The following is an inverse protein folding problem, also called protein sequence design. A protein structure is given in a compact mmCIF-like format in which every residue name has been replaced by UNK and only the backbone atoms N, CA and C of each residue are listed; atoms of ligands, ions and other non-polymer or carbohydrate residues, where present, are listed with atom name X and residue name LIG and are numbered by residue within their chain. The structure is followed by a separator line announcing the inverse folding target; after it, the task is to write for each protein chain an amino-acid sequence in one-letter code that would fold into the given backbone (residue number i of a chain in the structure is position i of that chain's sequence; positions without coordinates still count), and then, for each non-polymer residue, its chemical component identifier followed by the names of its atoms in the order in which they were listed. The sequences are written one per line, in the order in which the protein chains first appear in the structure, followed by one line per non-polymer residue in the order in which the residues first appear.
data_IF_336495116919
#
_entry.id   IF_336495116919
#
_cell.length_a   1.000
_cell.length_b   1.000
_cell.length_c   1.000
_cell.angle_alpha   90.00
_cell.angle_beta   90.00
_cell.angle_gamma   90.00
#
_symmetry.space_group_name_H-M   'P 1'
#
loop_
_entity.id
_entity.type
_entity.pdbx_description
1 polymer ?
#
# COMPACT_ATOMS: atom_id res chain seq x y z
N UNK A 1 -14.17 -12.29 8.67
CA UNK A 1 -15.14 -11.13 9.56
C UNK A 1 -16.97 -11.07 9.12
N UNK A 2 -16.82 -11.15 7.70
CA UNK A 2 -18.73 -10.78 7.39
C UNK A 2 -19.52 -12.33 7.82
N UNK A 3 -18.77 -13.23 7.97
CA UNK A 3 -19.46 -14.12 8.50
C UNK A 3 -19.75 -14.58 10.49
N UNK A 4 -18.49 -13.79 10.65
CA UNK A 4 -18.47 -13.57 12.19
C UNK A 4 -19.93 -12.69 12.53
N UNK A 5 -19.99 -11.40 11.71
CA UNK A 5 -20.42 -10.40 12.28
C UNK A 5 -22.08 -11.47 11.65
N UNK A 6 -22.66 -12.01 10.64
CA UNK A 6 -23.80 -12.45 10.80
C UNK A 6 -23.98 -13.43 11.81
N UNK A 7 -23.22 -14.26 12.34
CA UNK A 7 -23.45 -15.60 13.16
C UNK A 7 -23.77 -14.85 14.74
N UNK A 8 -23.19 -13.73 14.88
CA UNK A 8 -23.22 -12.85 15.80
C UNK A 8 -23.96 -11.66 16.00
N UNK A 9 -24.73 -10.99 15.36
CA UNK A 9 -26.22 -10.35 15.09
C UNK A 9 -25.25 -8.84 15.23
N UNK A 10 -24.50 -8.98 14.67
CA UNK A 10 -23.74 -7.75 14.94
C UNK A 10 -23.70 -6.80 13.58
N UNK A 11 -23.51 -5.37 13.46
CA UNK A 11 -23.45 -4.32 12.40
C UNK A 11 -22.19 -4.15 11.78
N UNK A 12 -21.99 -4.46 10.40
CA UNK A 12 -20.66 -3.82 10.14
C UNK A 12 -20.79 -2.74 8.99
N UNK A 13 -19.98 -2.03 8.41
CA UNK A 13 -19.71 -1.27 7.79
C UNK A 13 -18.39 -1.52 6.92
N UNK A 14 -18.46 -2.06 5.82
CA UNK A 14 -17.52 -2.01 4.46
C UNK A 14 -17.41 -1.33 3.70
N UNK A 15 -16.02 0.02 3.99
CA UNK A 15 -16.06 0.91 2.80
C UNK A 15 -14.79 0.72 2.40
N UNK A 16 -14.76 1.11 0.87
CA UNK A 16 -13.71 0.63 0.00
C UNK A 16 -13.87 1.75 -1.60
N UNK A 17 -12.89 2.53 -1.83
CA UNK A 17 -12.44 3.40 -2.99
C UNK A 17 -13.16 2.34 -4.27
N UNK A 18 -12.54 1.18 -4.14
CA UNK A 18 -12.82 0.35 -5.06
C UNK A 18 -13.44 -1.09 -4.54
N UNK A 19 -14.87 -1.56 -5.18
CA UNK A 19 -15.65 -2.41 -4.54
C UNK A 19 -16.26 -3.19 -5.55
N UNK A 20 -15.28 -4.22 -6.88
CA UNK A 20 -15.66 -4.95 -7.42
C UNK A 20 -17.50 -5.96 -7.38
N UNK A 21 -17.64 -6.11 -8.52
CA UNK A 21 -19.27 -6.58 -8.28
C UNK A 21 -18.60 -8.43 -7.81
N UNK A 22 -18.02 -9.20 -7.90
CA UNK A 22 -17.36 -10.17 -6.87
C UNK A 22 -17.40 -10.13 -5.78
N UNK A 23 -16.91 -9.27 -4.78
CA UNK A 23 -16.69 -9.04 -3.82
C UNK A 23 -18.16 -8.61 -3.16
N UNK A 24 -18.57 -7.67 -3.84
CA UNK A 24 -20.38 -7.48 -3.50
C UNK A 24 -21.00 -8.85 -3.38
N UNK A 25 -20.50 -9.78 -4.48
CA UNK A 25 -21.44 -10.93 -4.46
C UNK A 25 -21.04 -11.58 -3.41
N UNK A 26 -20.21 -11.93 -3.03
CA UNK A 26 -19.36 -13.05 -2.18
C UNK A 26 -19.66 -12.60 -0.59
N UNK A 27 -20.30 -10.70 -0.35
CA UNK A 27 -20.47 -10.59 0.78
C UNK A 27 -21.85 -10.55 1.06
N UNK A 28 -22.67 -10.58 -0.50
CA UNK A 28 -24.48 -10.97 -0.17
C UNK A 28 -24.24 -12.25 0.18
N UNK A 29 -23.40 -13.19 0.19
CA UNK A 29 -23.93 -14.79 -0.06
C UNK A 29 -23.32 -14.96 1.52
N UNK A 30 -22.69 -14.11 2.39
CA UNK A 30 -22.22 -14.05 3.52
C UNK A 30 -23.31 -13.32 4.76
N UNK A 31 -23.58 -12.37 4.40
CA UNK A 31 -24.48 -11.11 4.99
C UNK A 31 -26.00 -11.02 4.48
N UNK A 32 -27.09 -11.21 5.24
CA UNK A 32 -28.42 -11.09 5.35
C UNK A 32 -28.69 -10.40 6.11
N UNK A 33 -29.40 -9.17 6.11
CA UNK A 33 -29.19 -8.30 5.17
C UNK A 33 -28.14 -7.27 4.73
N UNK A 34 -27.71 -7.02 3.39
CA UNK A 34 -26.65 -6.20 3.34
C UNK A 34 -27.09 -5.08 2.54
N UNK A 35 -26.71 -3.92 2.66
CA UNK A 35 -27.02 -2.93 1.62
C UNK A 35 -25.39 -1.43 0.62
N UNK A 36 -25.80 -1.90 -0.11
CA UNK A 36 -24.55 -1.00 -1.13
C UNK A 36 -24.89 -0.05 -1.32
N UNK A 37 -24.65 0.66 -0.72
CA UNK A 37 -23.89 2.70 -0.88
C UNK A 37 -23.36 2.92 -2.07
N UNK A 38 -23.26 3.37 -3.56
CA UNK A 38 -22.11 3.74 -4.35
C UNK A 38 -23.10 4.78 -5.12
N UNK A 39 -21.92 5.47 -5.81
CA UNK A 39 -22.36 6.48 -6.72
C UNK A 39 -23.43 6.09 -7.45
N UNK A 40 -24.44 6.66 -8.07
CA UNK A 40 -25.78 6.50 -9.39
C UNK A 40 -25.10 7.00 -10.34
N UNK A 41 -25.30 7.03 -12.10
CA UNK A 41 -25.32 7.51 -13.11
C UNK A 41 -26.70 8.70 -13.13
N UNK A 42 -27.96 7.74 -12.71
CA UNK A 42 -28.83 8.21 -12.47
C UNK A 42 -29.28 9.91 -11.52
N UNK A 43 -28.61 9.99 -10.47
CA UNK A 43 -28.54 10.81 -9.92
C UNK A 43 -27.20 12.47 -10.23
N UNK A 44 -27.69 13.53 -9.97
CA UNK A 44 -26.64 14.80 -10.81
C UNK A 44 -25.47 14.45 -10.29
N UNK A 45 -25.35 14.76 -8.85
CA UNK A 45 -24.72 14.98 -8.18
C UNK A 45 -23.38 13.57 -8.25
N UNK A 46 -24.05 12.54 -8.03
CA UNK A 46 -23.05 11.20 -8.32
C UNK A 46 -22.14 11.30 -10.18
N UNK A 47 -23.49 11.80 -10.53
CA UNK A 47 -22.51 11.98 -12.19
C UNK A 47 -21.79 12.90 -12.27
N UNK A 48 -21.04 14.02 -11.46
CA UNK A 48 -20.44 15.10 -11.49
C UNK A 48 -19.02 14.30 -11.43
N UNK A 49 -19.37 13.49 -10.20
CA UNK A 49 -17.70 12.32 -9.87
C UNK A 49 -17.62 11.50 -10.60
N UNK A 50 -18.55 10.56 -11.36
CA UNK A 50 -18.46 9.82 -11.93
C UNK A 50 -17.64 9.91 -13.41
N UNK A 51 -18.39 10.95 -13.98
CA UNK A 51 -17.54 11.77 -15.39
C UNK A 51 -15.93 12.34 -15.01
N UNK A 52 -16.30 12.63 -13.88
CA UNK A 52 -14.29 13.40 -13.53
C UNK A 52 -13.55 13.17 -14.13
N UNK A 53 -12.79 14.39 -15.48
CA UNK A 53 -11.31 13.69 -15.55
C UNK A 53 -10.31 14.04 -14.96
N UNK A 54 -9.67 13.28 -14.23
CA UNK A 54 -8.77 13.72 -13.65
C UNK A 54 -7.50 13.40 -14.06
N UNK A 55 -7.05 12.34 -14.46
CA UNK A 55 -6.08 11.67 -15.26
C UNK A 55 -5.77 11.29 -16.44
N UNK A 56 -4.82 11.86 -17.49
CA UNK A 56 -3.84 11.16 -18.67
C UNK A 56 -3.39 10.05 -18.69
N UNK A 57 -3.47 8.73 -18.51
CA UNK A 57 -2.79 7.81 -18.72
C UNK A 57 -2.28 7.65 -19.89
N UNK A 58 -0.64 7.13 -19.22
CA UNK A 58 -0.27 6.57 -20.79
C UNK A 58 0.37 4.96 -20.14
N UNK A 59 0.83 4.11 -21.13
CA UNK A 59 1.77 2.79 -20.12
C UNK A 59 2.62 3.18 -21.35
N UNK A 60 3.65 2.49 -20.91
CA UNK A 60 5.39 3.01 -20.69
C UNK A 60 5.42 1.55 -20.57
N UNK A 61 6.38 0.77 -21.72
CA UNK A 61 7.22 -0.20 -22.02
C UNK A 61 8.55 -0.24 -21.04
N UNK A 62 8.91 -1.20 -20.49
CA UNK A 62 9.88 -1.68 -19.71
C UNK A 62 9.61 -1.09 -17.54
N UNK A 63 10.66 -0.77 -17.21
CA UNK A 63 10.16 -0.12 -15.74
C UNK A 63 10.69 1.12 -15.48
N UNK A 64 10.73 1.39 -14.40
CA UNK A 64 10.94 3.08 -14.08
C UNK A 64 12.43 3.39 -14.00
N UNK A 65 13.92 2.17 -13.92
CA UNK A 65 14.80 2.60 -14.33
C UNK A 65 15.48 2.38 -15.43
N UNK A 66 14.88 1.90 -16.70
CA UNK A 66 14.59 1.55 -17.88
C UNK A 66 14.65 3.26 -18.54
N UNK A 67 13.52 3.69 -17.82
CA UNK A 67 12.90 5.30 -18.35
C UNK A 67 13.15 6.37 -16.94
N UNK A 68 14.33 5.84 -16.02
CA UNK A 68 14.81 7.31 -15.42
C UNK A 68 15.03 8.30 -15.90
N UNK A 69 15.75 8.70 -17.21
CA UNK A 69 16.05 10.08 -17.84
C UNK A 69 14.88 10.91 -18.31
N UNK A 70 13.31 10.10 -18.96
CA UNK A 70 12.47 10.63 -18.81
C UNK A 70 11.29 10.92 -17.80
N UNK A 71 11.35 10.18 -16.37
CA UNK A 71 11.22 10.50 -15.45
C UNK A 71 11.79 11.68 -14.75
N UNK A 72 13.31 11.72 -14.42
CA UNK A 72 13.80 13.59 -13.94
C UNK A 72 13.76 14.24 -15.48
N UNK A 73 13.46 14.41 -16.42
CA UNK A 73 13.22 15.16 -17.41
C UNK A 73 11.47 16.09 -17.21
N UNK A 74 10.54 15.16 -17.09
CA UNK A 74 9.47 15.06 -16.20
C UNK A 74 9.15 16.09 -14.53
N UNK A 75 10.18 15.73 -13.96
CA UNK A 75 10.27 16.02 -12.38
C UNK A 75 10.42 17.77 -13.15
N UNK A 76 11.57 17.70 -13.79
CA UNK A 76 12.24 19.10 -13.82
C UNK A 76 11.00 20.16 -13.77
N UNK A 77 10.24 19.85 -15.05
CA UNK A 77 9.19 20.13 -15.41
C UNK A 77 7.20 20.20 -14.39
N UNK A 78 7.45 19.90 -13.73
CA UNK A 78 6.27 19.96 -12.49
C UNK A 78 7.25 20.10 -11.61
N UNK A 79 5.98 20.54 -10.23
CA UNK A 79 6.25 20.97 -9.00
C UNK A 79 6.30 19.95 -7.99
N UNK A 80 5.33 19.16 -8.20
CA UNK A 80 5.50 18.14 -7.47
C UNK A 80 5.37 16.61 -8.42
N UNK A 81 5.90 15.58 -7.90
CA UNK A 81 6.00 14.41 -8.70
C UNK A 81 5.87 12.83 -7.91
N UNK A 82 4.72 12.23 -8.02
CA UNK A 82 5.03 10.84 -7.06
C UNK A 82 5.54 9.66 -8.20
N UNK A 83 6.50 8.72 -7.31
CA UNK A 83 6.79 7.48 -8.06
C UNK A 83 6.17 6.59 -6.97
N UNK A 84 5.71 5.60 -7.15
CA UNK A 84 5.02 4.24 -6.75
C UNK A 84 6.34 3.04 -7.12
N UNK A 85 6.89 2.79 -6.29
CA UNK A 85 7.63 1.34 -6.60
C UNK A 85 6.57 -0.07 -5.81
N UNK A 86 6.71 -1.37 -5.79
CA UNK A 86 5.88 -2.43 -5.89
C UNK A 86 7.20 -3.09 -4.31
N UNK A 87 8.30 -2.46 -4.28
CA UNK A 87 9.13 -3.03 -3.40
C UNK A 87 10.27 -2.11 -2.33
N UNK A 88 10.63 -2.16 -1.38
CA UNK A 88 11.17 -1.21 -1.00
C UNK A 88 12.88 -1.14 -1.22
N UNK A 89 13.64 -2.11 -1.78
CA UNK A 89 14.61 -1.82 -2.43
C UNK A 89 14.87 -1.45 -4.16
N UNK A 90 13.78 -1.48 -4.55
CA UNK A 90 13.30 -0.76 -5.90
C UNK A 90 13.11 0.81 -5.60
N UNK A 91 12.19 0.70 -4.42
CA UNK A 91 11.98 2.14 -4.48
C UNK A 91 13.59 3.23 -3.98
N UNK A 92 14.31 2.09 -2.85
CA UNK A 92 15.62 3.15 -2.96
C UNK A 92 16.15 3.56 -3.53
N UNK A 93 16.23 2.05 -4.63
CA UNK A 93 17.75 2.47 -5.97
C UNK A 93 17.16 3.24 -6.77
N UNK A 94 15.46 3.91 -7.05
CA UNK A 94 14.72 4.59 -7.31
C UNK A 94 15.30 5.89 -6.82
N UNK A 95 15.03 6.00 -5.90
CA UNK A 95 15.37 7.39 -5.23
C UNK A 95 17.03 7.88 -5.20
N UNK A 96 18.23 6.61 -5.38
CA UNK A 96 19.61 6.85 -5.14
C UNK A 96 19.67 7.41 -6.54
N UNK A 97 19.37 6.87 -7.21
CA UNK A 97 19.38 7.50 -8.96
C UNK A 97 18.94 8.68 -9.64
N UNK A 98 17.71 8.92 -9.18
CA UNK A 98 17.05 10.39 -8.70
C UNK A 98 17.96 11.44 -8.65
N UNK A 99 18.45 10.92 -7.40
CA UNK A 99 19.25 12.65 -6.61
C UNK A 99 20.79 12.14 -7.42
N UNK A 100 21.44 10.70 -8.14
CA UNK A 100 22.33 11.03 -8.45
C UNK A 100 22.26 11.81 -10.11
N UNK A 101 21.15 11.83 -10.27
CA UNK A 101 21.14 12.90 -11.70
C UNK A 101 20.58 14.13 -11.51
N UNK A 102 20.77 14.90 -10.09
CA UNK A 102 20.67 16.12 -9.74
C UNK A 102 19.39 16.90 -8.74
N UNK A 103 18.48 16.04 -8.48
CA UNK A 103 17.06 16.16 -7.95
C UNK A 103 17.19 16.11 -6.40
N UNK A 104 17.80 17.50 -6.27
CA UNK A 104 18.16 17.50 -4.44
C UNK A 104 16.73 17.55 -3.76
N UNK A 105 15.43 18.30 -3.99
CA UNK A 105 14.06 17.94 -3.34
C UNK A 105 13.81 16.80 -3.47
N UNK A 106 14.14 15.69 -3.13
CA UNK A 106 13.71 14.10 -3.26
C UNK A 106 13.20 13.60 -1.64
N UNK A 107 12.14 12.95 -1.52
CA UNK A 107 11.65 12.40 -0.23
C UNK A 107 11.71 11.05 -1.07
N UNK A 108 12.13 9.81 0.44
CA UNK A 108 11.77 8.77 0.19
C UNK A 108 10.79 8.35 1.30
N UNK A 109 9.54 7.21 1.19
CA UNK A 109 8.78 6.77 2.12
C UNK A 109 8.32 5.30 1.89
N UNK A 110 8.89 4.66 2.78
CA UNK A 110 8.77 3.04 2.76
C UNK A 110 7.99 2.28 4.48
N UNK A 111 7.48 1.22 4.54
CA UNK A 111 7.34 0.67 5.77
C UNK A 111 8.72 0.57 6.24
N UNK A 112 9.64 0.21 5.82
CA UNK A 112 11.07 -0.33 6.53
C UNK A 112 11.73 1.13 7.36
N UNK A 113 10.79 2.66 7.62
CA UNK A 113 10.91 3.31 8.53
C UNK A 113 10.99 3.43 9.78
N UNK A 114 11.35 3.78 10.76
CA UNK A 114 10.63 3.96 12.56
C UNK A 114 9.88 4.55 12.55
N UNK A 115 8.68 4.14 13.27
CA UNK A 115 7.23 4.96 13.20
C UNK A 115 7.93 7.07 13.45
N UNK A 116 8.88 7.14 14.50
CA UNK A 116 9.56 8.24 14.14
C UNK A 116 9.74 8.83 13.08
N UNK A 117 10.54 8.07 11.94
CA UNK A 117 11.32 8.60 10.91
C UNK A 117 9.85 9.21 9.90
N UNK A 118 9.45 8.13 9.81
CA UNK A 118 8.11 8.34 9.44
C UNK A 118 7.04 9.12 9.16
N UNK A 119 6.75 9.45 10.94
CA UNK A 119 5.79 10.61 10.97
C UNK A 119 6.21 11.98 10.72
N UNK A 120 7.60 12.11 11.37
CA UNK A 120 8.31 13.27 10.68
C UNK A 120 8.35 13.79 9.05
N UNK A 121 8.46 12.99 8.34
CA UNK A 121 8.12 12.66 6.96
C UNK A 121 6.95 12.87 6.48
N UNK A 122 5.84 12.61 7.09
CA UNK A 122 4.33 12.38 6.62
C UNK A 122 3.53 13.68 6.99
N UNK A 123 4.30 14.06 8.15
CA UNK A 123 4.51 15.61 8.54
C UNK A 123 4.87 16.77 7.69
N UNK A 124 5.92 16.53 7.29
CA UNK A 124 6.22 17.08 6.26
C UNK A 124 6.09 17.54 5.15
N UNK A 125 5.54 16.30 4.48
CA UNK A 125 4.32 15.98 3.09
C UNK A 125 3.24 16.73 3.29
N UNK A 126 2.72 16.97 4.16
CA UNK A 126 1.27 17.89 4.90
C UNK A 126 1.80 19.44 4.76
N UNK A 127 3.06 19.96 4.89
CA UNK A 127 3.07 20.94 5.33
C UNK A 127 3.39 21.32 3.80
N UNK A 128 4.55 21.19 2.95
CA UNK A 128 5.07 20.90 1.47
C UNK A 128 5.47 19.43 0.79
N UNK A 129 4.83 19.47 -0.39
CA UNK A 129 5.26 18.17 -1.20
C UNK A 129 6.67 18.65 -2.03
N UNK A 130 7.68 17.76 -1.69
CA UNK A 130 8.87 17.74 -2.29
C UNK A 130 8.31 17.93 -3.73
N UNK A 131 9.61 17.77 -4.74
CA UNK A 131 9.62 17.71 -6.21
C UNK A 131 9.37 16.29 -6.82
N UNK A 132 10.08 15.49 -5.82
CA UNK A 132 9.58 13.89 -5.93
C UNK A 132 9.00 13.53 -4.62
N UNK A 133 8.29 12.55 -4.32
CA UNK A 133 8.05 11.63 -3.93
C UNK A 133 8.14 10.00 -4.32
N UNK A 134 9.49 9.09 -3.84
CA UNK A 134 9.63 7.89 -4.11
C UNK A 134 8.72 7.07 -3.07
N UNK A 135 7.83 6.42 -3.14
CA UNK A 135 7.22 5.72 -2.76
C UNK A 135 6.89 3.91 -2.68
N UNK A 136 6.71 3.47 -1.45
CA UNK A 136 5.98 2.07 -1.78
C UNK A 136 4.46 2.27 -1.59
N UNK A 137 3.71 1.21 -1.65
CA UNK A 137 2.64 0.93 -1.04
C UNK A 137 1.70 2.00 -0.04
N UNK A 138 2.70 2.39 1.26
CA UNK A 138 2.36 3.10 1.92
C UNK A 138 1.57 4.62 1.45
N UNK A 139 1.71 4.90 0.24
CA UNK A 139 1.01 5.98 -0.35
C UNK A 139 -0.21 5.60 -0.39
N UNK A 140 -0.54 4.69 -0.68
CA UNK A 140 -2.26 4.24 -1.55
C UNK A 140 -2.86 4.13 0.06
N UNK A 141 -2.34 4.04 1.51
CA UNK A 141 -3.53 4.41 2.35
C UNK A 141 -2.65 5.65 3.56
N UNK A 142 -3.99 6.34 4.17
CA UNK A 142 -3.48 7.11 5.12
C UNK A 142 -2.57 8.46 4.69
N UNK A 143 -2.55 8.47 3.41
CA UNK A 143 -1.59 9.51 3.22
C UNK A 143 -2.58 11.04 2.68
N UNK A 144 -2.79 12.26 3.15
CA UNK A 144 -3.70 13.16 2.15
C UNK A 144 -2.57 14.17 1.12
N UNK A 145 -2.41 13.39 0.00
CA UNK A 145 -1.20 14.81 -0.64
C UNK A 145 -1.78 14.46 -1.80
N UNK A 146 -1.72 15.58 -2.94
CA UNK A 146 -1.77 15.77 -4.26
C UNK A 146 -1.14 16.18 -5.01
N UNK A 147 -0.33 15.19 -5.74
CA UNK A 147 0.90 15.38 -6.68
C UNK A 147 0.36 15.90 -7.92
N UNK A 148 0.98 16.44 -9.05
CA UNK A 148 1.35 17.43 -10.28
C UNK A 148 0.41 16.12 -11.01
N UNK A 149 1.83 15.31 -11.11
CA UNK A 149 1.89 13.92 -12.20
C UNK A 149 2.20 12.47 -11.57
N UNK A 150 1.96 11.37 -11.48
CA UNK A 150 2.27 10.21 -11.00
C UNK A 150 3.34 9.03 -12.11
N UNK A 151 3.89 8.42 -11.10
CA UNK A 151 4.55 7.10 -12.15
C UNK A 151 4.39 5.91 -11.21
N UNK A 152 4.28 4.71 -11.72
CA UNK A 152 3.90 3.66 -10.80
C UNK A 152 4.41 2.12 -11.59
N UNK A 153 4.98 1.85 -11.06
CA UNK A 153 5.30 0.23 -11.26
C UNK A 153 3.72 -0.63 -11.48
N UNK A 154 3.45 -1.37 -12.33
CA UNK A 154 2.80 -1.88 -12.72
C UNK A 154 2.09 -2.75 -11.27
N UNK A 155 0.48 -2.54 -11.28
CA UNK A 155 -0.01 -3.37 -9.84
C UNK A 155 -1.29 -3.87 -10.46
N UNK A 156 -2.46 -4.25 -9.85
CA UNK A 156 -3.56 -4.80 -9.47
C UNK A 156 -3.87 -3.54 -10.06
N UNK A 157 -5.49 -3.19 -10.40
CA UNK A 157 -6.29 -2.27 -10.93
C UNK A 157 -6.54 -1.14 -9.37
N UNK A 158 -6.46 -2.19 -8.70
CA UNK A 158 -6.99 -1.52 -7.05
C UNK A 158 -5.96 -0.46 -6.53
N UNK A 159 -5.20 -1.02 -6.81
CA UNK A 159 -3.74 -0.35 -5.81
C UNK A 159 -3.32 0.68 -7.11
N UNK A 160 -3.33 0.54 -8.47
CA UNK A 160 -3.39 1.65 -9.45
C UNK A 160 -4.43 2.57 -9.40
N UNK A 161 -5.67 2.71 -8.74
CA UNK A 161 -6.53 3.55 -8.55
C UNK A 161 -6.13 4.75 -7.37
N UNK A 162 -5.53 3.46 -6.69
CA UNK A 162 -5.37 3.85 -4.97
C UNK A 162 -4.40 4.97 -5.29
N UNK A 163 -3.12 4.58 -6.08
CA UNK A 163 -1.98 5.32 -6.36
C UNK A 163 -2.21 6.73 -7.35
N UNK A 164 -3.52 6.88 -7.87
CA UNK A 164 -3.91 7.91 -9.19
C UNK A 164 -4.64 8.56 -8.19
N UNK A 165 -5.46 8.15 -6.89
CA UNK A 165 -6.02 9.22 -6.34
C UNK A 165 -5.18 9.75 -5.24
N UNK A 166 -4.06 9.70 -5.66
CA UNK A 166 -2.71 10.67 -4.79
C UNK A 166 -2.53 11.70 -5.87
N UNK A 167 -3.15 11.46 -7.09
CA UNK A 167 -2.47 12.62 -8.55
C UNK A 167 -3.68 13.47 -8.47
N UNK A 168 -3.50 14.86 -8.86
CA UNK A 168 -4.34 15.55 -9.08
C UNK A 168 -6.25 14.97 -8.60
N UNK A 169 -5.76 14.48 -7.07
CA UNK A 169 -6.70 14.23 -6.26
C UNK A 169 -8.39 15.16 -6.21
N UNK A 170 -8.36 16.29 -6.12
CA UNK A 170 -9.31 16.71 -5.79
C UNK A 170 -9.55 17.19 -7.51
N UNK A 171 -9.00 17.18 -8.58
CA UNK A 171 -9.64 17.04 -9.85
C UNK A 171 -9.88 18.51 -9.84
N UNK A 172 -9.00 19.46 -9.21
CA UNK A 172 -9.74 21.10 -10.10
C UNK A 172 -8.03 21.75 -10.83
N UNK A 173 -7.46 20.43 -11.51
CA UNK A 173 -6.43 21.01 -12.12
C UNK A 173 -6.45 20.54 -13.61
N UNK A 174 -6.12 20.76 -14.37
CA UNK A 174 -6.15 20.18 -15.73
C UNK A 174 -5.68 18.38 -15.62
N UNK A 175 -6.33 17.45 -16.71
CA UNK A 175 -6.05 15.80 -15.85
C UNK A 175 -4.73 15.76 -16.05
N UNK A 176 -4.24 15.50 -15.24
CA UNK A 176 -2.54 15.21 -14.88
C UNK A 176 -2.10 14.23 -15.13
N UNK A 177 -0.52 13.76 -15.93
CA UNK A 177 -0.11 12.64 -16.63
C UNK A 177 -0.09 11.90 -15.43
N UNK A 178 -0.26 10.19 -15.57
CA UNK A 178 0.22 9.50 -15.15
C UNK A 178 0.63 8.55 -15.97
N UNK A 179 1.33 7.60 -15.43
CA UNK A 179 2.17 6.46 -16.40
C UNK A 179 2.37 5.58 -15.45
N UNK A 180 2.01 4.29 -16.04
CA UNK A 180 1.97 2.54 -15.53
C UNK A 180 3.37 2.19 -16.39
N UNK A 181 4.13 1.52 -15.86
CA UNK A 181 5.08 0.49 -16.54
C UNK A 181 4.45 -0.29 -16.99
N UNK A 182 5.31 -1.20 -17.84
CA UNK A 182 4.52 -3.20 -18.15
C UNK A 182 5.48 -3.63 -17.33
N UNK A 183 7.05 -3.08 -16.75
CA UNK A 183 7.50 -4.26 -15.94
C UNK A 183 8.27 -3.50 -14.63
N UNK A 184 8.30 -4.30 -13.63
CA UNK A 184 8.38 -3.89 -12.33
C UNK A 184 10.26 -4.37 -12.08
N UNK A 185 10.69 -3.47 -11.63
CA UNK A 185 12.18 -3.67 -11.18
C UNK A 185 12.84 -5.04 -10.48
N UNK A 186 12.03 -4.98 -9.43
CA UNK A 186 12.20 -6.37 -8.78
C UNK A 186 11.99 -7.67 -9.55
N UNK A 187 12.50 -8.25 -9.50
CA UNK A 187 12.39 -10.23 -9.85
C UNK A 187 11.27 -10.50 -9.33
N UNK A 188 10.92 -10.37 -7.87
CA UNK A 188 9.93 -11.29 -7.19
C UNK A 188 8.70 -10.43 -7.32
N UNK A 189 7.68 -10.90 -7.38
CA UNK A 189 7.05 -10.65 -7.25
C UNK A 189 5.54 -10.81 -6.26
N UNK A 190 5.01 -9.68 -5.65
CA UNK A 190 4.07 -9.45 -4.63
C UNK A 190 2.55 -9.33 -4.99
N UNK A 191 2.61 -9.17 -6.17
CA UNK A 191 0.98 -9.36 -6.85
C UNK A 191 0.92 -10.79 -7.52
N UNK A 192 -0.06 -11.13 -7.54
CA UNK A 192 -0.29 -12.20 -8.72
C UNK A 192 -0.26 -11.93 -10.05
N UNK A 193 0.68 -12.18 -10.83
CA UNK A 193 1.16 -11.50 -12.31
C UNK A 193 -0.16 -11.74 -13.41
N UNK A 194 -1.34 -12.33 -13.29
CA UNK A 194 -2.43 -12.70 -13.98
C UNK A 194 -3.30 -11.25 -14.02
N UNK A 195 -3.69 -10.96 -12.67
CA UNK A 195 -4.19 -9.86 -12.52
C UNK A 195 -3.44 -8.66 -12.62
N UNK A 196 -2.02 -8.41 -12.44
CA UNK A 196 -0.99 -7.12 -12.98
C UNK A 196 -1.28 -7.29 -14.68
N UNK A 197 -1.26 -8.06 -15.39
CA UNK A 197 -1.38 -7.98 -16.55
C UNK A 197 -3.14 -8.35 -16.92
N UNK A 198 -3.51 -8.49 -16.67
CA UNK A 198 -4.88 -8.09 -17.25
C UNK A 198 -5.70 -6.66 -16.91
N UNK A 199 -5.06 -6.08 -15.40
CA UNK A 199 -5.15 -4.73 -15.37
C UNK A 199 -4.58 -3.68 -16.09
N UNK A 200 -2.79 -4.00 -16.65
CA UNK A 200 -2.64 -3.40 -17.47
C UNK A 200 -3.19 -3.72 -19.61
N UNK A 201 -3.95 -4.48 -19.54
CA UNK A 201 -4.57 -4.57 -20.37
C UNK A 201 -5.34 -4.10 -20.93
N UNK A 202 -6.60 -4.03 -19.55
CA UNK A 202 -7.62 -3.30 -19.27
C UNK A 202 -7.47 -1.48 -19.46
N UNK A 203 -6.64 -1.53 -18.89
CA UNK A 203 -6.08 0.26 -19.05
C UNK A 203 -5.46 0.43 -20.48
N UNK A 204 -4.88 -0.08 -20.87
CA UNK A 204 -4.58 0.25 -22.39
C UNK A 204 -5.43 0.22 -23.50
N UNK A 205 -7.19 -0.02 -22.96
CA UNK A 205 -8.06 -0.30 -23.56
C UNK A 205 -9.03 1.26 -23.87
N UNK A 206 -8.35 1.95 -22.37
CA UNK A 206 -8.99 3.29 -22.17
C UNK A 206 -8.72 4.54 -22.94
N UNK A 207 -9.83 5.50 -23.28
CA UNK A 207 -9.54 6.01 -23.65
C UNK A 207 -9.15 7.68 -23.12
N UNK A 208 -8.15 8.47 -23.33
CA UNK A 208 -8.29 9.87 -22.36
C UNK A 208 -8.26 10.67 -23.09
N UNK A 209 -8.82 11.77 -21.75
CA UNK A 209 -8.50 11.57 -20.26
C UNK A 209 -9.98 10.65 -19.49
N UNK A 210 -9.25 9.83 -18.78
CA UNK A 210 -10.15 8.80 -17.78
C UNK A 210 -10.69 9.48 -17.27
N UNK A 211 -12.23 8.83 -17.11
CA UNK A 211 -13.42 8.95 -16.21
C UNK A 211 -12.92 8.25 -14.96
N UNK A 212 -13.88 8.83 -13.85
CA UNK A 212 -13.68 7.85 -12.61
C UNK A 212 -14.43 6.31 -12.98
N UNK A 213 -15.82 6.65 -13.58
CA UNK A 213 -16.48 5.49 -13.83
C UNK A 213 -16.14 4.32 -14.86
N UNK A 214 -14.85 5.19 -15.74
CA UNK A 214 -14.26 4.11 -16.58
C UNK A 214 -13.60 2.80 -15.63
N UNK A 215 -12.59 3.45 -14.78
CA UNK A 215 -11.75 2.70 -13.55
C UNK A 215 -12.42 1.89 -12.95
N UNK A 216 -13.90 2.08 -12.60
CA UNK A 216 -15.15 1.60 -11.85
C UNK A 216 -14.89 0.07 -13.15
N UNK A 217 -15.56 0.60 -14.17
CA UNK A 217 -15.91 -0.64 -15.14
C UNK A 217 -14.36 -1.40 -15.43
N UNK A 218 -13.28 -0.98 -15.44
CA UNK A 218 -11.75 -1.18 -15.78
C UNK A 218 -12.13 -2.52 -13.99
N UNK A 219 -12.21 -1.95 -13.46
CA UNK A 219 -12.08 -3.15 -11.73
C UNK A 219 -12.83 -4.60 -12.03
N UNK A 220 -14.19 -3.70 -12.53
CA UNK A 220 -15.14 -5.04 -12.37
C UNK A 220 -14.60 -5.69 -13.75
N UNK A 221 -13.94 -5.80 -14.73
CA UNK A 221 -13.74 -6.55 -16.00
C UNK A 221 -12.54 -7.06 -15.52
N UNK A 222 -11.52 -6.69 -14.94
CA UNK A 222 -9.68 -7.41 -14.23
C UNK A 222 -10.27 -8.22 -13.06
N UNK A 223 -11.77 -8.16 -12.55
CA UNK A 223 -11.85 -9.02 -11.62
C UNK A 223 -13.44 -10.01 -11.84
N UNK A 224 -13.54 -9.92 -13.05
CA UNK A 224 -14.97 -10.57 -13.33
C UNK A 224 -14.72 -12.41 -13.12
N UNK A 225 -14.17 -13.08 -13.07
CA UNK A 225 -13.70 -14.29 -12.68
C UNK A 225 -13.50 -14.18 -11.14
N UNK A 226 -13.09 -13.04 -10.09
CA UNK A 226 -13.19 -13.20 -9.23
C UNK A 226 -11.52 -13.81 -8.49
N UNK A 227 -11.70 -14.10 -7.61
CA UNK A 227 -10.27 -14.95 -7.26
C UNK A 227 -9.68 -16.42 -7.71
N UNK A 228 -8.68 -16.27 -8.16
CA UNK A 228 -7.94 -17.05 -8.78
C UNK A 228 -6.23 -17.83 -8.79
N UNK A 229 -6.70 -18.73 -9.10
CA UNK A 229 -4.99 -19.38 -8.85
C UNK A 229 -4.35 -19.19 -7.32
N UNK A 230 -3.57 -18.42 -7.34
CA UNK A 230 -2.75 -18.72 -5.41
C UNK A 230 -3.76 -17.51 -4.94
N UNK A 231 -4.29 -16.84 -4.73
CA UNK A 231 -5.53 -16.06 -4.51
C UNK A 231 -6.89 -16.77 -4.10
N UNK A 232 -6.81 -17.43 -4.82
CA UNK A 232 -8.28 -18.11 -4.35
C UNK A 232 -7.88 -19.56 -3.42
N UNK A 233 -6.91 -20.04 -3.65
CA UNK A 233 -6.26 -20.63 -2.47
C UNK A 233 -5.89 -19.95 -1.12
N UNK A 234 -5.36 -19.31 -1.31
CA UNK A 234 -5.07 -18.41 -0.22
C UNK A 234 -6.56 -17.69 0.78
N UNK A 235 -7.40 -17.61 -0.13
CA UNK A 235 -9.04 -17.27 0.37
C UNK A 235 -9.42 -18.28 1.01
N UNK A 236 -9.21 -19.43 0.04
CA UNK A 236 -9.65 -20.57 1.11
C UNK A 236 -9.09 -20.95 2.27
N UNK A 237 -7.36 -21.43 2.02
CA UNK A 237 -6.98 -21.26 3.49
C UNK A 237 -7.12 -20.49 4.53
N UNK A 238 -7.90 -19.38 4.48
CA UNK A 238 -7.93 -18.05 5.37
C UNK A 238 -9.04 -18.42 5.86
N UNK A 239 -10.12 -18.90 5.19
CA UNK A 239 -11.69 -19.31 5.54
C UNK A 239 -11.88 -20.64 6.70
N UNK A 240 -10.74 -21.58 5.96
CA UNK A 240 -10.76 -22.70 6.95
C UNK A 240 -9.45 -22.89 7.84
N UNK A 241 -8.65 -21.61 7.96
CA UNK A 241 -7.50 -21.53 9.13
C UNK A 241 -8.29 -22.18 10.47
N UNK A 242 -7.28 -22.84 11.31
CA UNK A 242 -7.86 -23.64 12.31
C UNK A 242 -7.75 -22.37 13.27
N UNK A 243 -7.21 -21.23 13.50
CA UNK A 243 -7.16 -20.38 14.33
C UNK A 243 -8.98 -19.62 14.16
N UNK A 244 -9.06 -19.46 12.99
CA UNK A 244 -10.44 -18.75 12.91
C UNK A 244 -11.29 -19.74 13.40
N UNK A 245 -11.78 -20.98 12.88
CA UNK A 245 -12.44 -22.33 13.75
C UNK A 245 -12.59 -21.89 15.22
N UNK A 246 -11.28 -22.08 16.03
CA UNK A 246 -11.22 -21.91 17.14
C UNK A 246 -11.69 -20.56 18.16
N UNK A 247 -11.03 -19.58 17.23
CA UNK A 247 -11.60 -17.81 17.52
C UNK A 247 -13.51 -18.13 17.78
N UNK A 248 -13.86 -18.21 16.90
CA UNK A 248 -15.49 -19.07 16.93
C UNK A 248 -15.93 -19.93 18.06
N UNK A 249 -15.36 -20.54 18.23
CA UNK A 249 -15.37 -22.27 19.11
C UNK A 249 -15.99 -21.77 20.46
N UNK A 250 -14.77 -20.21 20.85
CA UNK A 250 -13.98 -20.02 22.45
C UNK A 250 -14.42 -18.46 22.43
N UNK A 251 -15.14 -17.37 21.69
CA UNK A 251 -15.51 -16.13 22.03
C UNK A 251 -16.68 -16.28 23.22
N UNK A 252 -15.90 -16.43 24.37
CA UNK A 252 -17.03 -16.60 25.73
C UNK A 252 -17.07 -15.21 26.34
N UNK A 253 -17.68 -14.40 26.36
CA UNK A 253 -17.22 -13.13 27.63
C UNK A 253 -17.01 -13.30 28.86
N UNK A 254 -15.69 -12.92 29.19
CA UNK A 254 -14.63 -13.50 30.23
C UNK A 254 -13.73 -14.45 30.50
N UNK A 255 -13.47 -14.79 28.94
CA UNK A 255 -12.61 -15.94 29.00
C UNK A 255 -11.33 -15.18 28.69
N UNK A 256 -10.62 -15.04 29.78
CA UNK A 256 -9.20 -14.20 29.47
C UNK A 256 -8.52 -16.24 29.06
N UNK A 257 -8.12 -16.19 27.72
CA UNK A 257 -6.68 -17.21 27.29
C UNK A 257 -5.61 -16.39 26.66
N UNK A 258 -4.25 -16.96 27.21
CA UNK A 258 -2.86 -16.78 26.88
C UNK A 258 -2.91 -16.80 25.38
N UNK A 259 -4.32 -16.51 24.75
CA UNK A 259 -4.06 -17.15 22.67
C UNK A 259 -3.20 -16.20 21.73
N UNK A 260 -3.34 -14.86 22.25
CA UNK A 260 -2.34 -13.68 21.82
C UNK A 260 -1.52 -14.06 21.45
N UNK A 261 -0.26 -14.83 22.68
CA UNK A 261 0.68 -15.37 21.63
C UNK A 261 1.15 -16.22 20.79
N UNK A 262 0.11 -17.12 20.88
CA UNK A 262 -0.11 -18.78 19.85
C UNK A 262 -0.49 -17.85 18.52
N UNK A 263 -1.56 -17.14 18.84
CA UNK A 263 -1.96 -16.74 17.25
C UNK A 263 -0.95 -15.77 16.89
N UNK A 264 -0.02 -14.85 17.33
CA UNK A 264 1.36 -13.74 16.87
C UNK A 264 2.11 -14.41 16.39
N UNK A 265 2.38 -15.82 17.06
CA UNK A 265 3.67 -16.62 16.83
C UNK A 265 3.04 -17.39 15.61
N UNK A 266 1.68 -18.19 15.18
CA UNK A 266 1.53 -18.37 14.06
C UNK A 266 1.29 -17.60 13.15
N UNK A 267 0.53 -16.31 12.87
CA UNK A 267 0.70 -15.56 11.83
C UNK A 267 2.04 -14.91 11.53
N UNK A 268 2.11 -14.51 10.33
CA UNK A 268 3.74 -14.00 9.34
C UNK A 268 3.71 -12.57 10.68
N UNK A 269 3.71 -12.74 11.83
CA UNK A 269 3.87 -11.44 12.97
C UNK A 269 5.26 -10.50 12.28
N UNK A 270 4.90 -9.05 12.56
CA UNK A 270 5.91 -7.97 12.39
C UNK A 270 6.90 -8.25 13.41
N UNK A 271 8.41 -8.38 13.62
CA UNK A 271 9.33 -8.28 14.05
C UNK A 271 10.14 -6.76 14.15
N UNK A 272 10.13 -6.35 15.67
CA UNK A 272 10.37 -5.10 15.63
C UNK A 272 12.00 -5.19 16.17
N UNK A 273 12.96 -4.34 15.33
CA UNK A 273 14.63 -4.26 15.30
C UNK A 273 14.54 -2.73 15.92
N UNK A 274 15.64 -3.03 16.53
CA UNK A 274 16.18 -1.72 16.86
C UNK A 274 17.01 -1.32 16.13
N UNK A 275 17.96 -0.15 15.20
CA UNK A 275 18.90 0.01 14.43
C UNK A 275 20.20 0.37 15.23
N UNK A 276 21.28 -0.17 15.31
CA UNK A 276 22.53 -0.04 15.98
C UNK A 276 22.55 1.60 16.16
N UNK A 277 22.24 2.68 15.36
CA UNK A 277 22.24 4.19 14.99
C UNK A 277 21.36 4.25 15.72
N UNK A 278 20.40 4.05 16.78
CA UNK A 278 19.18 4.55 17.23
C UNK A 278 19.11 3.96 18.81
N UNK A 279 20.53 2.90 18.63
CA UNK A 279 20.60 2.13 20.32
C UNK A 279 20.87 3.19 21.51
N UNK A 280 21.89 4.04 21.34
CA UNK A 280 22.27 4.81 22.48
C UNK A 280 20.73 6.08 22.45
N UNK A 281 19.99 6.76 21.94
CA UNK A 281 18.81 7.53 21.68
C UNK A 281 17.63 6.57 22.44
N UNK A 282 17.51 5.46 22.26
CA UNK A 282 16.63 4.53 22.66
C UNK A 282 17.05 4.06 23.92
N UNK A 283 18.26 3.49 24.61
CA UNK A 283 18.60 3.82 25.55
C UNK A 283 17.92 5.15 26.49
N UNK A 284 18.28 6.40 26.33
CA UNK A 284 18.19 7.61 26.82
C UNK A 284 17.10 7.56 27.19
N UNK A 285 15.60 7.38 26.03
CA UNK A 285 14.13 7.50 26.27
C UNK A 285 14.01 6.17 27.80
N UNK A 286 14.33 5.12 27.75
CA UNK A 286 14.64 4.32 28.31
C UNK A 286 14.72 4.60 29.97
N UNK A 287 15.63 5.18 29.84
CA UNK A 287 16.56 5.46 31.44
C UNK A 287 15.34 6.73 31.96
N UNK A 288 14.67 7.52 30.97
CA UNK A 288 13.64 8.34 31.32
C UNK A 288 12.45 7.77 31.55
N UNK A 289 11.75 6.64 31.30
CA UNK A 289 10.73 5.92 31.64
C UNK A 289 9.49 6.58 30.10
N UNK A 290 10.29 7.17 28.78
CA UNK A 290 9.59 7.67 27.78
C UNK A 290 9.53 6.16 27.23
N UNK A 291 8.47 5.57 27.36
CA UNK A 291 8.34 4.18 26.79
C UNK A 291 8.24 4.18 25.01
N UNK A 292 6.88 5.25 25.03
CA UNK A 292 6.33 5.11 24.16
C UNK A 292 7.26 6.12 22.90
N UNK A 293 7.91 6.91 23.19
CA UNK A 293 9.29 7.25 22.45
C UNK A 293 10.44 6.29 21.87
N UNK A 294 10.52 5.65 23.09
CA UNK A 294 11.63 4.70 22.42
C UNK A 294 11.27 3.62 21.41
N UNK A 295 9.90 3.14 21.98
CA UNK A 295 9.25 2.00 20.80
C UNK A 295 9.43 2.58 19.25
N UNK A 296 8.71 4.00 19.40
CA UNK A 296 9.00 4.56 17.92
C UNK A 296 10.14 4.77 17.10
N UNK A 297 11.33 4.01 17.71
CA UNK A 297 12.15 4.44 17.23
C UNK A 297 13.09 2.57 16.63
N UNK A 298 11.73 1.85 16.68
CA UNK A 298 12.13 0.15 16.05
C UNK A 298 11.55 0.33 15.15
N UNK A 299 11.51 -0.39 14.33
CA UNK A 299 11.71 -0.65 12.57
C UNK A 299 10.85 -2.16 12.79
N UNK A 300 9.47 -2.05 12.06
CA UNK A 300 8.93 -3.15 11.69
C UNK A 300 9.22 -3.89 10.80
N UNK A 301 9.63 -5.34 10.71
CA UNK A 301 10.12 -6.20 9.93
C UNK A 301 9.03 -7.62 9.65
N UNK A 302 9.25 -8.25 9.09
CA UNK A 302 8.23 -9.28 8.76
C UNK A 302 9.19 -10.31 9.18
N UNK A 303 8.73 -11.51 10.49
CA UNK A 303 9.33 -12.59 10.68
C UNK A 303 10.15 -13.19 9.67
N UNK A 304 9.73 -13.70 8.64
CA UNK A 304 9.76 -14.53 7.86
C UNK A 304 11.42 -13.57 7.23
N UNK A 305 11.66 -12.44 6.88
CA UNK A 305 12.74 -12.12 6.39
C UNK A 305 13.62 -11.92 7.85
N UNK A 306 13.37 -12.16 8.98
CA UNK A 306 14.91 -12.81 9.76
C UNK A 306 15.86 -13.84 9.24
N UNK A 307 15.53 -14.78 8.20
CA UNK A 307 16.72 -15.45 8.11
C UNK A 307 17.74 -15.14 7.27
N UNK A 308 16.86 -13.69 6.20
CA UNK A 308 18.17 -13.25 5.93
C UNK A 308 19.10 -11.93 6.11
N UNK A 309 18.27 -11.98 7.52
CA UNK A 309 18.78 -10.79 8.15
C UNK A 309 20.05 -11.28 9.63
N UNK A 310 19.67 -12.50 9.42
CA UNK A 310 20.14 -13.45 10.84
C UNK A 310 21.78 -13.31 10.83
N UNK A 311 22.76 -12.84 9.89
CA UNK A 311 24.08 -12.39 10.38
C UNK A 311 24.15 -10.65 10.46
N UNK A 312 22.98 -9.95 10.76
CA UNK A 312 22.88 -9.02 11.02
C UNK A 312 22.53 -8.33 12.38
N UNK A 313 21.92 -9.47 12.83
CA UNK A 313 21.26 -9.43 14.19
C UNK A 313 21.97 -9.54 15.07
N UNK A 314 21.96 -8.77 16.21
CA UNK A 314 22.33 -9.33 17.76
C UNK A 314 21.27 -9.63 18.65
N UNK A 315 21.18 -11.07 18.53
CA UNK A 315 19.76 -11.35 19.29
C UNK A 315 19.94 -11.85 20.86
N UNK A 316 20.95 -11.26 21.07
CA UNK A 316 21.47 -11.22 22.58
C UNK A 316 20.70 -9.57 23.53
N UNK A 317 20.20 -8.78 22.62
CA UNK A 317 19.94 -7.82 23.15
C UNK A 317 18.16 -7.61 23.07
N UNK A 318 17.76 -7.01 23.90
CA UNK A 318 15.89 -6.97 24.13
C UNK A 318 15.95 -5.14 23.90
N UNK A 319 15.23 -4.79 22.83
CA UNK A 319 14.94 -5.13 21.66
C UNK A 319 16.17 -6.04 21.14
N UNK A 320 16.09 -6.54 19.46
CA UNK A 320 17.34 -7.18 18.50
C UNK A 320 17.74 -5.78 18.04
N UNK A 321 18.75 -5.73 18.54
CA UNK A 321 19.83 -5.11 17.40
C UNK A 321 20.23 -5.02 15.95
N UNK A 322 19.78 -4.80 14.93
CA UNK A 322 20.62 -4.66 13.72
C UNK A 322 21.52 -4.06 13.07
N UNK A 323 22.71 -4.97 12.90
CA UNK A 323 23.97 -4.42 13.35
C UNK A 323 24.47 -3.14 11.91
N UNK A 324 23.26 -3.38 10.63
CA UNK A 324 23.90 -2.69 9.54
C UNK A 324 21.86 -2.06 8.69
N UNK A 325 21.96 -1.10 8.88
CA UNK A 325 20.67 -0.23 8.59
C UNK A 325 21.01 0.37 7.68
N UNK A 326 20.38 0.26 6.52
CA UNK A 326 20.81 1.47 5.32
C UNK A 326 19.33 2.85 5.08
N UNK A 327 19.62 3.52 6.47
CA UNK A 327 19.00 4.54 6.32
C UNK A 327 19.16 5.32 4.91
N UNK A 328 18.04 5.53 4.68
CA UNK A 328 18.16 6.37 2.99
C UNK A 328 18.07 7.45 3.47
N UNK A 329 18.92 8.30 4.05
CA UNK A 329 19.06 9.63 4.62
C UNK A 329 18.66 10.76 3.77
#
# INVERSE_FOLDING_TARGET
TARFVNENNASCLFLSATMPNFIKKMLEDEIMPIEFVAPSPSDQSDREILEKKRHNLKICDGDVLTNIADIVAAIKNSNSTLIVCNHVPSAQLVFEEIRKKGVTDAKLLHSRFCRRDRDAIEKTLQERLPKVLVATQVVEVSLDVDFEQGFSEPAPIDAIIQRFGRVNRKGERSPAKVVVFTEQISKYNIYNKDIVSRSITELQSLSNPLREIDLIDVANRVYKCGYSGEDLERYNNALNHPLIKCYKERLIAGFHYDWTEQIIEKTDGTIELLPRCLATKYAEYQAQGLWLESNRLLVPIRAASLSYLSEYLNKNDDPWIIKSYFLAR
#
